data_IF_612955981339
#
_entry.id   IF_612955981339
#
_cell.length_a   1.000
_cell.length_b   1.000
_cell.length_c   1.000
_cell.angle_alpha   90.00
_cell.angle_beta   90.00
_cell.angle_gamma   90.00
#
_symmetry.space_group_name_H-M   'P 1'
#
loop_
_entity.id
_entity.type
_entity.pdbx_description
1 polymer ?
#
# COMPACT_ATOMS: atom_id res chain seq x y z
N UNK A 1 12.13 13.11 1.01
CA UNK A 1 11.48 11.64 0.66
C UNK A 1 11.19 10.84 0.96
N UNK A 2 12.44 10.49 0.98
CA UNK A 2 12.98 8.63 0.98
C UNK A 2 12.13 8.15 2.24
N UNK A 3 12.30 9.30 2.84
CA UNK A 3 12.22 8.87 4.68
C UNK A 3 10.64 8.77 4.31
N UNK A 4 9.61 9.47 3.67
CA UNK A 4 8.11 8.92 3.69
C UNK A 4 7.76 7.61 2.81
N UNK A 5 8.62 7.26 2.06
CA UNK A 5 8.51 6.10 1.65
C UNK A 5 8.62 5.03 2.12
N UNK A 6 9.55 5.32 3.09
CA UNK A 6 9.19 3.66 4.33
C UNK A 6 8.52 3.66 4.91
N UNK A 7 7.74 4.45 5.19
CA UNK A 7 6.14 5.19 6.14
C UNK A 7 5.42 4.39 5.53
N UNK A 8 5.01 4.61 3.75
CA UNK A 8 3.92 4.56 2.79
C UNK A 8 4.24 2.59 2.31
N UNK A 9 5.63 2.28 2.36
CA UNK A 9 5.88 0.89 2.13
C UNK A 9 4.95 0.40 3.70
N UNK A 10 5.36 0.40 4.99
CA UNK A 10 4.82 -0.27 6.04
C UNK A 10 4.02 0.03 5.75
N UNK A 11 2.84 1.15 5.74
CA UNK A 11 1.23 1.23 6.07
C UNK A 11 0.81 0.36 4.99
N UNK A 12 1.22 0.30 3.34
CA UNK A 12 0.74 -0.66 2.64
C UNK A 12 0.91 -2.13 3.03
N UNK A 13 1.93 -2.27 3.36
CA UNK A 13 1.99 -3.69 4.16
C UNK A 13 1.11 -3.88 5.42
N UNK A 14 0.68 -3.11 5.93
CA UNK A 14 -0.09 -3.02 7.27
C UNK A 14 -1.47 -3.52 6.57
N UNK A 15 -1.50 -2.56 5.40
CA UNK A 15 -2.81 -2.67 4.79
C UNK A 15 -3.42 -4.08 4.64
N UNK A 16 -2.27 -4.53 3.95
CA UNK A 16 -2.25 -6.05 3.08
C UNK A 16 -2.33 -7.42 4.05
N UNK A 17 -1.63 -6.96 5.59
CA UNK A 17 -1.31 -7.70 6.47
C UNK A 17 -3.17 -7.52 7.13
N UNK A 18 -3.65 -6.72 7.86
CA UNK A 18 -4.89 -6.35 8.46
C UNK A 18 -6.33 -6.82 7.31
N UNK A 19 -6.29 -6.17 6.31
CA UNK A 19 -7.41 -6.04 5.68
C UNK A 19 -7.41 -7.33 4.62
N UNK A 20 -8.59 -8.25 5.20
CA UNK A 20 -8.57 -9.39 3.92
C UNK A 20 -9.49 -9.03 2.79
N UNK A 21 -9.95 -8.10 2.42
CA UNK A 21 -10.70 -8.00 1.61
C UNK A 21 -10.04 -7.17 0.55
N UNK A 22 -9.45 -7.88 -0.91
CA UNK A 22 -8.68 -7.00 -1.62
C UNK A 22 -8.93 -5.74 -1.97
N UNK A 23 -10.39 -5.65 -2.30
CA UNK A 23 -10.96 -4.65 -2.54
C UNK A 23 -10.93 -3.41 -1.81
N UNK A 24 -11.12 -3.67 -0.21
CA UNK A 24 -11.35 -2.54 0.45
C UNK A 24 -9.94 -2.09 0.55
N UNK A 25 -8.91 -2.60 0.70
CA UNK A 25 -7.15 -2.42 0.79
C UNK A 25 -7.30 -1.39 -0.70
N UNK A 26 -7.31 -2.00 -1.68
CA UNK A 26 -7.03 -1.50 -3.06
C UNK A 26 -7.69 0.25 -2.68
N UNK A 27 -9.08 -0.11 -2.36
CA UNK A 27 -9.91 1.36 -2.07
C UNK A 27 -9.29 2.21 -1.34
N UNK A 28 -8.71 1.82 -0.01
CA UNK A 28 -7.48 2.37 0.66
C UNK A 28 -6.39 3.11 -0.20
N UNK A 29 -5.77 2.20 -0.18
CA UNK A 29 -4.48 2.79 -1.05
C UNK A 29 -4.75 3.72 -2.19
N UNK A 30 -6.11 3.76 -2.61
CA UNK A 30 -6.34 5.13 -3.82
C UNK A 30 -6.69 6.49 -2.72
N UNK A 31 -7.81 6.12 -2.34
CA UNK A 31 -7.97 7.06 -1.29
C UNK A 31 -6.89 8.26 -0.45
N UNK A 32 -5.47 7.38 0.01
CA UNK A 32 -4.32 7.68 0.57
C UNK A 32 -3.25 8.30 -0.41
N UNK A 33 -3.30 7.80 -1.49
CA UNK A 33 -3.27 8.48 -2.47
C UNK A 33 -3.60 9.37 -3.07
N UNK A 34 -4.83 9.73 -3.29
CA UNK A 34 -5.68 10.59 -3.54
C UNK A 34 -5.15 11.99 -2.81
N UNK A 35 -5.60 11.72 -1.44
CA UNK A 35 -4.96 12.76 -0.08
C UNK A 35 -3.69 13.29 -0.43
N UNK A 36 -3.13 12.86 -0.61
CA UNK A 36 -1.51 13.02 -0.68
C UNK A 36 -1.26 13.80 -1.96
N UNK A 37 -1.97 13.02 -2.93
CA UNK A 37 -1.85 13.99 -4.45
C UNK A 37 -2.08 15.70 -4.55
N UNK A 38 -3.69 15.95 -3.60
CA UNK A 38 -3.41 17.37 -3.62
C UNK A 38 -3.00 17.89 -2.43
N UNK A 39 -2.02 17.38 -1.64
CA UNK A 39 -0.95 18.11 -0.95
C UNK A 39 0.21 18.40 -1.41
N UNK A 40 0.98 17.31 -1.86
CA UNK A 40 2.04 17.11 -2.96
C UNK A 40 2.59 17.22 -4.21
N UNK A 41 1.31 17.32 -5.11
CA UNK A 41 0.87 17.00 -6.58
C UNK A 41 1.21 15.79 -7.05
N UNK A 42 2.58 15.78 -8.36
CA UNK A 42 3.03 14.81 -8.86
C UNK A 42 3.89 13.98 -7.89
N UNK A 43 4.32 13.85 -7.11
CA UNK A 43 5.02 12.85 -5.92
C UNK A 43 4.13 11.71 -5.25
N UNK A 44 2.83 11.82 -5.43
CA UNK A 44 1.73 11.31 -5.19
C UNK A 44 1.72 9.96 -5.73
N UNK A 45 2.07 9.83 -7.27
CA UNK A 45 2.39 8.41 -8.08
C UNK A 45 4.08 7.86 -7.32
N UNK A 46 4.35 8.23 -6.67
CA UNK A 46 5.17 7.33 -6.62
C UNK A 46 5.02 6.78 -5.10
N UNK A 47 4.07 7.54 -4.00
CA UNK A 47 3.56 6.62 -2.64
C UNK A 47 2.37 6.32 -3.19
N UNK A 48 2.11 6.13 -4.06
CA UNK A 48 0.61 5.46 -4.87
C UNK A 48 1.48 3.56 -5.14
N UNK A 49 2.40 3.44 -5.77
CA UNK A 49 3.28 2.83 -6.20
C UNK A 49 3.89 2.03 -5.16
N UNK A 50 4.38 2.43 -3.97
CA UNK A 50 4.87 2.37 -2.57
C UNK A 50 3.70 1.76 -2.19
N UNK A 51 2.95 2.47 -1.86
CA UNK A 51 1.75 1.78 -1.21
C UNK A 51 1.01 0.49 -2.03
N UNK A 52 1.38 0.18 -3.27
CA UNK A 52 0.55 -0.87 -4.07
C UNK A 52 2.00 -1.91 -3.68
N UNK A 53 3.55 -1.92 -3.84
CA UNK A 53 4.81 -2.46 -4.02
C UNK A 53 4.00 -2.72 -2.21
N UNK A 54 4.41 -2.27 -1.02
CA UNK A 54 3.82 -2.89 0.47
C UNK A 54 2.87 -3.85 0.62
N UNK A 55 1.48 -3.64 -0.19
CA UNK A 55 0.38 -4.37 -0.26
C UNK A 55 0.48 -5.49 -0.97
N UNK A 56 1.63 -5.58 -2.12
CA UNK A 56 1.61 -6.99 -3.09
C UNK A 56 2.41 -8.06 -2.35
N UNK A 57 3.88 -6.91 -1.16
CA UNK A 57 4.73 -8.04 -0.86
C UNK A 57 3.75 -8.62 0.41
N UNK A 58 3.04 -7.74 1.26
CA UNK A 58 2.34 -8.41 2.06
C UNK A 58 1.07 -9.21 2.08
N UNK A 59 0.58 -9.40 1.27
CA UNK A 59 -0.52 -10.16 0.22
C UNK A 59 0.10 -11.62 -0.30
N UNK A 60 1.58 -11.48 -0.92
CA UNK A 60 2.51 -12.32 -1.49
C UNK A 60 3.48 -13.38 -0.04
N UNK A 61 3.47 -12.67 0.86
CA UNK A 61 3.81 -13.14 2.15
C UNK A 61 3.11 -14.35 2.95
N UNK A 62 1.82 -13.40 3.05
CA UNK A 62 0.79 -13.79 4.04
C UNK A 62 -0.21 -14.59 3.12
N UNK A 63 -0.40 -14.53 1.80
CA UNK A 63 -1.12 -15.80 1.37
C UNK A 63 -0.37 -16.82 0.60
N UNK A 64 0.63 -17.52 1.42
CA UNK A 64 1.77 -18.30 1.12
C UNK A 64 0.40 -19.13 0.57
N UNK A 65 0.37 -19.93 -0.11
CA UNK A 65 -0.87 -21.17 -0.16
C UNK A 65 -0.10 -22.12 0.89
N UNK A 66 -0.88 -22.07 1.66
CA UNK A 66 -0.59 -23.78 2.91
C UNK A 66 -0.27 -25.06 2.07
N UNK A 67 1.10 -24.92 1.79
CA UNK A 67 1.77 -26.39 1.38
C UNK A 67 1.07 -27.43 2.13
N UNK A 68 -0.30 -27.62 2.28
CA UNK A 68 -0.88 -29.19 2.83
C UNK A 68 -0.44 -30.26 1.72
#
# INVERSE_FOLDING_TARGET
MLFYTIVFVIIGFALGAFIKDSRSAIIAIVAISVIWALVWGAWAAAAFIELLVGYYIAKYALDKPKQS
#
